data_IF_460784351850
#
_entry.id   IF_460784351850
#
_cell.length_a   1.000
_cell.length_b   1.000
_cell.length_c   1.000
_cell.angle_alpha   90.00
_cell.angle_beta   90.00
_cell.angle_gamma   90.00
#
_symmetry.space_group_name_H-M   'P 1'
#
loop_
_entity.id
_entity.type
_entity.pdbx_description
1 polymer ?
#
# COMPACT_ATOMS: atom_id res chain seq x y z
N UNK A 1 -23.45 -19.42 10.26
CA UNK A 1 -23.54 -20.24 10.24
C UNK A 1 -23.22 -21.19 11.62
N UNK A 2 -23.26 -22.12 12.54
CA UNK A 2 -22.86 -22.81 13.29
C UNK A 2 -21.22 -23.15 12.96
N UNK A 3 -20.81 -23.43 13.82
CA UNK A 3 -19.11 -23.85 13.90
C UNK A 3 -19.67 -25.55 13.53
N UNK A 4 -18.73 -26.06 12.73
CA UNK A 4 -18.16 -27.26 12.26
C UNK A 4 -18.29 -28.38 13.64
N UNK A 5 -18.98 -29.21 14.00
CA UNK A 5 -18.00 -30.31 14.74
C UNK A 5 -16.52 -31.00 14.24
N UNK A 6 -16.49 -31.17 15.03
CA UNK A 6 -14.88 -32.28 15.17
C UNK A 6 -14.94 -33.37 13.82
N UNK A 7 -15.93 -33.49 14.37
CA UNK A 7 -16.56 -34.98 13.28
C UNK A 7 -16.69 -34.47 12.14
N UNK A 8 -17.44 -33.18 11.41
CA UNK A 8 -16.97 -32.68 10.36
C UNK A 8 -16.25 -31.78 9.29
N UNK A 9 -15.36 -31.50 10.57
CA UNK A 9 -13.75 -30.84 9.84
C UNK A 9 -13.05 -32.30 9.72
N UNK A 10 -13.01 -33.30 10.32
CA UNK A 10 -12.21 -34.38 9.51
C UNK A 10 -12.88 -35.52 8.21
N UNK A 11 -13.97 -35.21 8.37
CA UNK A 11 -14.85 -35.71 6.89
C UNK A 11 -14.20 -34.55 5.52
N UNK A 12 -14.71 -32.75 6.01
CA UNK A 12 -13.89 -31.90 5.19
C UNK A 12 -12.50 -32.18 4.65
N UNK A 13 -11.76 -32.56 5.78
CA UNK A 13 -10.26 -32.80 5.54
C UNK A 13 -9.83 -33.78 4.62
N UNK A 14 -10.97 -34.79 4.90
CA UNK A 14 -10.89 -36.41 4.00
C UNK A 14 -10.71 -36.17 2.41
N UNK A 15 -11.76 -35.29 1.94
CA UNK A 15 -12.11 -34.81 0.87
C UNK A 15 -10.82 -34.06 -0.08
N UNK A 16 -9.51 -33.66 0.65
CA UNK A 16 -8.63 -33.14 0.24
C UNK A 16 -7.80 -33.70 -0.62
N UNK A 17 -7.47 -33.67 -1.75
CA UNK A 17 -6.34 -34.41 -2.42
C UNK A 17 -5.56 -34.40 -1.76
N UNK A 18 -4.59 -35.63 -0.69
CA UNK A 18 -3.64 -36.28 -0.33
C UNK A 18 -2.30 -36.36 -0.92
N UNK A 19 -1.58 -35.36 -1.79
CA UNK A 19 -0.14 -35.77 -2.15
C UNK A 19 1.06 -36.29 -1.70
N UNK A 20 1.35 -37.19 -1.67
CA UNK A 20 1.96 -37.75 -0.69
C UNK A 20 3.15 -37.69 -1.33
N UNK A 21 4.65 -36.82 -0.85
CA UNK A 21 5.49 -36.96 -1.81
C UNK A 21 6.17 -38.27 -2.07
N UNK A 22 6.77 -38.98 -3.13
CA UNK A 22 7.33 -40.10 -3.13
C UNK A 22 8.95 -39.72 -2.18
N UNK A 23 9.76 -40.91 -1.74
CA UNK A 23 11.12 -40.40 -1.47
C UNK A 23 12.05 -40.32 -2.63
N UNK A 24 11.97 -40.37 -3.66
CA UNK A 24 12.71 -39.56 -4.93
C UNK A 24 12.69 -37.95 -5.20
N UNK A 25 11.25 -37.76 -4.99
CA UNK A 25 10.71 -35.84 -5.02
C UNK A 25 11.06 -35.43 -3.57
N UNK A 26 11.31 -36.23 -2.37
CA UNK A 26 11.89 -35.80 -0.98
C UNK A 26 13.48 -35.60 -1.04
N UNK A 27 13.75 -36.84 -1.25
CA UNK A 27 15.26 -36.22 -2.08
C UNK A 27 15.95 -35.37 -3.09
N UNK A 28 14.78 -35.16 -4.03
CA UNK A 28 15.26 -34.15 -5.43
C UNK A 28 15.09 -32.91 -4.56
N UNK A 29 14.31 -32.28 -3.86
CA UNK A 29 14.20 -31.00 -2.95
C UNK A 29 15.31 -31.11 -1.52
N UNK A 30 15.41 -31.98 -1.21
CA UNK A 30 16.47 -32.13 -0.18
C UNK A 30 17.93 -32.03 -0.94
N UNK A 31 18.80 -32.22 -1.88
CA UNK A 31 19.40 -32.03 -2.84
C UNK A 31 19.24 -30.82 -3.43
N UNK A 32 18.79 -29.71 -3.77
CA UNK A 32 18.09 -29.06 -4.43
C UNK A 32 18.46 -27.46 -3.47
N UNK A 33 18.40 -27.36 -1.77
CA UNK A 33 18.48 -27.17 -0.66
C UNK A 33 19.75 -26.93 -0.27
N UNK A 34 20.34 -28.07 -0.93
CA UNK A 34 21.89 -28.14 -0.54
C UNK A 34 22.93 -27.75 -1.38
N UNK A 35 22.19 -27.21 -2.32
CA UNK A 35 23.08 -26.98 -3.70
C UNK A 35 23.40 -25.16 -3.62
N UNK A 36 22.49 -24.20 -2.69
CA UNK A 36 22.76 -22.63 -2.63
C UNK A 36 23.68 -22.53 -1.26
N UNK A 37 25.02 -22.91 -1.67
CA UNK A 37 26.04 -22.41 -1.17
C UNK A 37 26.75 -21.65 -2.00
N UNK A 38 27.12 -19.82 -1.87
CA UNK A 38 27.71 -19.42 -3.33
C UNK A 38 29.22 -20.00 -2.94
N UNK A 39 29.48 -20.39 -3.90
CA UNK A 39 30.88 -21.28 -4.14
C UNK A 39 32.17 -19.42 -4.05
N UNK A 40 32.91 -20.06 -3.00
CA UNK A 40 33.86 -19.17 -2.94
C UNK A 40 35.09 -19.16 -4.20
N UNK A 41 35.10 -17.98 -5.23
CA UNK A 41 35.91 -18.14 -6.20
C UNK A 41 37.67 -17.88 -5.55
N UNK A 42 38.83 -18.31 -6.11
CA UNK A 42 39.66 -18.32 -5.61
C UNK A 42 40.68 -17.05 -6.55
N UNK A 43 41.34 -16.00 -5.00
CA UNK A 43 41.62 -15.09 -5.26
C UNK A 43 43.02 -15.51 -6.35
N UNK A 44 43.01 -14.52 -7.05
CA UNK A 44 44.04 -14.84 -7.85
C UNK A 44 44.84 -13.68 -8.61
N UNK A 45 46.26 -13.10 -7.77
CA UNK A 45 47.27 -12.57 -8.86
C UNK A 45 46.72 -10.67 -8.94
N UNK A 46 47.87 -9.86 -8.37
CA UNK A 46 48.10 -8.33 -8.23
C UNK A 46 48.30 -7.70 -9.49
N UNK A 47 47.94 -6.29 -9.73
CA UNK A 47 47.95 -5.50 -10.74
C UNK A 47 47.56 -4.91 -11.41
N UNK A 48 47.55 -3.81 -11.75
CA UNK A 48 47.43 -2.41 -11.36
C UNK A 48 46.35 -1.23 -10.88
N UNK A 49 46.83 -2.02 -9.38
CA UNK A 49 45.76 -0.66 -8.36
C UNK A 49 45.17 0.97 -9.44
N UNK A 50 45.41 1.30 -10.37
CA UNK A 50 45.40 2.56 -10.69
C UNK A 50 44.32 3.12 -11.15
N UNK A 51 43.68 1.62 -12.30
CA UNK A 51 42.49 1.83 -12.57
C UNK A 51 41.06 1.94 -11.91
N UNK A 52 40.87 0.71 -10.98
CA UNK A 52 40.37 0.62 -9.61
C UNK A 52 39.94 1.81 -9.03
N UNK A 53 40.46 2.69 -8.79
CA UNK A 53 40.10 4.11 -8.12
C UNK A 53 39.86 5.18 -9.20
N UNK A 54 40.17 4.68 -10.08
CA UNK A 54 39.23 5.96 -11.25
C UNK A 54 37.85 5.52 -11.67
N UNK A 55 37.44 3.82 -11.65
CA UNK A 55 36.09 3.48 -11.72
C UNK A 55 35.13 3.40 -10.12
N UNK A 56 35.83 3.64 -9.44
CA UNK A 56 35.57 3.40 -8.20
C UNK A 56 35.29 5.33 -8.10
N UNK A 57 36.25 5.87 -8.12
CA UNK A 57 35.55 7.63 -7.59
C UNK A 57 34.64 8.17 -8.65
N UNK A 58 34.50 7.45 -10.18
CA UNK A 58 33.47 7.74 -10.78
C UNK A 58 32.25 6.79 -10.39
N UNK A 59 32.07 5.80 -9.87
CA UNK A 59 31.28 4.98 -9.27
C UNK A 59 30.95 5.90 -8.01
N UNK A 60 31.74 5.99 -7.19
CA UNK A 60 31.59 7.06 -5.70
C UNK A 60 30.86 8.55 -6.11
N UNK A 61 31.60 9.13 -7.16
CA UNK A 61 30.39 10.40 -7.32
C UNK A 61 29.58 9.87 -8.57
N UNK A 62 29.39 9.00 -8.91
CA UNK A 62 27.84 8.67 -9.59
C UNK A 62 27.07 8.47 -8.79
N UNK A 63 27.47 7.59 -7.75
CA UNK A 63 26.24 7.17 -6.79
C UNK A 63 26.40 8.28 -6.08
N UNK A 64 26.84 9.00 -6.16
CA UNK A 64 27.10 10.53 -4.82
C UNK A 64 26.11 11.60 -5.50
N UNK A 65 26.25 11.66 -6.50
CA UNK A 65 25.17 12.45 -7.78
C UNK A 65 23.62 11.98 -7.56
N UNK A 66 23.67 10.16 -7.60
CA UNK A 66 22.06 9.39 -7.72
C UNK A 66 21.80 9.97 -6.22
N UNK A 67 22.45 9.43 -4.61
CA UNK A 67 22.07 9.52 -3.81
C UNK A 67 21.64 10.80 -3.43
N UNK A 68 22.55 12.12 -3.72
CA UNK A 68 22.01 13.32 -3.31
C UNK A 68 20.65 13.82 -4.33
N UNK A 69 20.47 13.36 -5.40
CA UNK A 69 19.14 13.28 -6.47
C UNK A 69 18.09 12.26 -5.60
N UNK A 70 18.02 11.26 -4.79
CA UNK A 70 17.55 10.42 -4.31
C UNK A 70 17.33 11.16 -2.81
N UNK A 71 18.58 11.86 -1.82
CA UNK A 71 17.92 12.21 -0.66
C UNK A 71 17.15 14.02 -0.79
N UNK A 72 17.44 14.59 -2.05
CA UNK A 72 17.15 15.81 -1.75
C UNK A 72 15.03 15.93 -2.30
N UNK A 73 14.45 14.56 -2.30
CA UNK A 73 13.10 14.57 -2.26
C UNK A 73 13.15 14.65 -0.38
N UNK A 74 12.09 15.89 -0.15
CA UNK A 74 11.15 15.50 1.08
C UNK A 74 11.10 14.18 1.33
N UNK A 75 11.49 13.77 2.87
CA UNK A 75 11.03 12.70 3.66
C UNK A 75 9.35 11.88 3.32
N UNK A 76 9.67 10.52 2.59
CA UNK A 76 8.56 10.23 2.14
C UNK A 76 7.08 9.83 3.19
N UNK A 77 8.11 10.02 4.45
CA UNK A 77 6.89 10.00 5.61
C UNK A 77 6.39 11.81 6.11
N UNK A 78 5.54 11.88 5.99
CA UNK A 78 4.92 12.76 7.22
C UNK A 78 3.95 12.72 8.57
N UNK A 79 4.41 13.29 9.35
CA UNK A 79 4.40 13.48 10.48
C UNK A 79 2.47 13.51 10.65
N UNK A 80 1.63 12.32 11.40
CA UNK A 80 0.42 12.87 11.58
C UNK A 80 -0.10 14.53 11.96
N UNK A 81 0.94 15.16 12.92
CA UNK A 81 0.38 16.24 13.56
C UNK A 81 0.73 17.30 12.71
N UNK A 82 1.31 17.03 11.18
CA UNK A 82 1.17 18.45 10.29
C UNK A 82 0.51 18.05 8.93
N UNK A 83 0.18 19.60 8.49
CA UNK A 83 -0.98 19.28 7.30
C UNK A 83 -0.40 18.63 6.21
N UNK A 84 -0.40 17.36 5.50
CA UNK A 84 0.27 17.07 4.45
C UNK A 84 -0.04 18.08 3.22
N UNK A 85 1.21 18.52 2.39
CA UNK A 85 1.48 19.32 1.30
C UNK A 85 1.85 18.59 0.09
N UNK A 86 0.99 17.85 -0.19
CA UNK A 86 0.84 17.53 -1.59
C UNK A 86 1.31 17.93 -2.57
N UNK A 87 2.11 17.54 -4.05
CA UNK A 87 1.53 18.48 -5.02
C UNK A 87 -0.09 19.06 -6.02
N UNK A 88 -0.60 17.49 -5.26
CA UNK A 88 -1.90 17.75 -6.58
C UNK A 88 -2.81 17.53 -5.50
N UNK A 89 -2.92 17.69 -4.14
CA UNK A 89 -3.81 17.74 -3.18
C UNK A 89 -3.03 18.06 -1.77
N UNK A 90 -4.12 18.45 -0.68
CA UNK A 90 -3.44 18.24 0.87
C UNK A 90 -4.42 18.17 1.43
N UNK A 91 -4.04 17.80 2.68
CA UNK A 91 -4.75 17.45 3.79
C UNK A 91 -4.57 17.18 5.39
N UNK A 92 -5.56 17.33 6.41
CA UNK A 92 -5.12 17.18 8.11
C UNK A 92 -5.31 16.19 8.40
N UNK A 93 -4.02 15.30 8.44
CA UNK A 93 -4.24 14.31 9.05
C UNK A 93 -4.54 14.02 10.24
N UNK A 94 -4.90 15.29 11.10
CA UNK A 94 -5.26 15.77 12.98
C UNK A 94 -4.97 14.29 13.92
N UNK A 95 -3.67 14.47 13.76
CA UNK A 95 -2.95 13.60 14.41
C UNK A 95 -3.12 12.24 14.59
N UNK A 96 -4.09 11.66 13.94
CA UNK A 96 -4.30 10.26 13.52
C UNK A 96 -3.47 9.49 12.88
N UNK A 97 -2.87 9.26 12.21
CA UNK A 97 -1.84 8.56 10.96
C UNK A 97 -0.85 9.83 10.42
N UNK A 98 0.36 8.49 10.38
CA UNK A 98 1.31 9.14 9.54
C UNK A 98 0.95 9.02 8.11
N UNK A 99 1.28 10.20 7.09
CA UNK A 99 0.93 9.71 5.49
C UNK A 99 2.55 9.40 5.37
N UNK A 100 2.83 8.36 4.64
CA UNK A 100 3.62 8.14 3.33
C UNK A 100 3.16 8.38 2.13
N UNK A 101 4.25 8.89 1.09
CA UNK A 101 3.55 9.58 0.01
C UNK A 101 4.34 8.40 -0.72
N UNK A 102 3.80 8.30 -1.39
CA UNK A 102 4.05 7.36 -2.70
C UNK A 102 4.31 7.79 -3.71
N UNK A 103 3.58 8.83 -4.43
CA UNK A 103 3.53 9.77 -5.85
C UNK A 103 2.87 11.23 -5.54
N UNK A 104 2.77 11.89 -6.98
CA UNK A 104 2.05 12.89 -6.25
C UNK A 104 0.35 13.05 -6.52
N UNK A 105 0.04 11.68 -7.13
CA UNK A 105 -1.35 10.59 -7.19
C UNK A 105 -2.00 10.17 -6.46
N UNK A 106 -0.48 9.98 -5.14
CA UNK A 106 -0.94 8.47 -4.34
C UNK A 106 -0.37 8.67 -3.12
N UNK A 107 -0.89 9.05 -1.75
CA UNK A 107 -0.20 8.57 -0.20
C UNK A 107 -1.36 7.95 0.66
N UNK A 108 -0.26 7.11 1.09
CA UNK A 108 -0.97 5.98 2.45
C UNK A 108 -1.17 6.39 3.57
N UNK A 109 -1.89 6.02 4.49
CA UNK A 109 -2.27 6.51 5.69
C UNK A 109 -1.69 5.27 6.61
N UNK A 110 -0.88 5.36 7.42
CA UNK A 110 -0.49 4.61 8.35
C UNK A 110 -0.42 5.10 10.13
N UNK A 111 -0.97 3.91 10.57
CA UNK A 111 -1.07 3.73 11.78
C UNK A 111 0.56 2.64 12.76
N UNK A 112 1.66 3.04 13.33
CA UNK A 112 2.36 2.28 13.08
C UNK A 112 2.88 1.49 11.59
N UNK A 113 3.01 0.23 11.84
CA UNK A 113 3.49 -0.20 10.66
C UNK A 113 2.13 -0.90 9.77
N UNK A 114 0.84 -0.20 9.82
CA UNK A 114 0.05 -0.75 9.31
C UNK A 114 -0.72 0.12 8.72
N UNK A 115 -1.55 -0.20 7.69
CA UNK A 115 -2.08 0.77 6.47
C UNK A 115 -3.61 0.39 6.82
N UNK A 116 -3.85 1.84 7.03
CA UNK A 116 -4.58 2.27 7.68
C UNK A 116 -6.21 2.98 6.72
N UNK A 117 -5.27 3.16 5.48
CA UNK A 117 -6.31 4.05 4.09
C UNK A 117 -5.28 4.64 3.21
N UNK A 118 -6.00 5.55 2.72
CA UNK A 118 -4.96 6.34 1.72
C UNK A 118 -5.74 7.01 1.14
N UNK A 119 -5.54 8.06 -0.53
CA UNK A 119 -5.54 8.46 -0.92
C UNK A 119 -5.16 8.54 -2.32
N UNK A 120 -5.69 8.19 -3.38
CA UNK A 120 -5.32 8.22 -4.68
C UNK A 120 -6.34 8.68 -6.06
N UNK A 121 -5.33 9.42 -6.29
CA UNK A 121 -6.56 9.95 -7.84
C UNK A 121 -7.18 9.00 -8.85
N UNK A 122 -8.02 8.95 -9.47
CA UNK A 122 -8.91 8.28 -10.03
C UNK A 122 -9.54 8.79 -11.77
N UNK A 123 -9.29 8.42 -12.45
CA UNK A 123 -10.41 8.24 -13.65
C UNK A 123 -11.75 7.39 -13.46
N UNK A 124 -12.83 8.03 -14.20
CA UNK A 124 -14.21 8.04 -14.18
C UNK A 124 -14.08 6.55 -13.69
N UNK A 125 -13.45 5.58 -14.78
CA UNK A 125 -13.36 4.07 -15.08
C UNK A 125 -13.01 3.75 -13.84
N UNK A 126 -12.16 3.79 -13.25
CA UNK A 126 -11.20 3.53 -12.17
C UNK A 126 -12.68 3.39 -11.11
N UNK A 127 -13.28 4.85 -10.75
CA UNK A 127 -14.05 5.03 -9.42
C UNK A 127 -15.28 3.87 -9.74
N UNK A 128 -15.91 3.79 -11.12
CA UNK A 128 -16.88 2.73 -11.40
C UNK A 128 -16.31 1.25 -10.70
N UNK A 129 -15.21 1.01 -11.15
CA UNK A 129 -14.68 -0.46 -11.21
C UNK A 129 -14.61 -0.32 -9.74
N UNK A 130 -13.85 0.57 -8.61
CA UNK A 130 -14.04 0.42 -7.23
C UNK A 130 -16.08 0.43 -6.70
N UNK A 131 -16.85 1.08 -7.01
CA UNK A 131 -18.08 1.04 -6.71
C UNK A 131 -18.63 -0.30 -7.44
N UNK A 132 -18.03 -0.97 -8.09
CA UNK A 132 -19.11 -1.95 -8.67
C UNK A 132 -18.27 -2.93 -7.55
N UNK A 133 -17.52 -2.62 -6.59
CA UNK A 133 -17.56 -3.47 -5.05
C UNK A 133 -18.99 -4.15 -4.55
N UNK A 134 -18.73 -4.76 -3.86
CA UNK A 134 -20.03 -5.17 -2.69
C UNK A 134 -20.21 -3.79 -1.88
N UNK A 135 -20.47 -2.92 -2.18
CA UNK A 135 -20.93 -1.52 -1.27
C UNK A 135 -21.87 -2.08 -0.47
N UNK A 136 -22.07 -2.01 0.62
CA UNK A 136 -23.37 -1.89 1.52
C UNK A 136 -24.76 -0.59 1.82
N UNK A 137 -23.60 0.21 1.33
CA UNK A 137 -24.46 1.83 1.36
C UNK A 137 -23.97 2.41 0.24
N UNK A 138 -24.52 3.68 -0.24
CA UNK A 138 -24.11 4.79 -1.10
C UNK A 138 -25.22 5.62 -0.96
N UNK A 139 -23.93 7.10 -0.59
CA UNK A 139 -24.75 8.10 -0.67
C UNK A 139 -23.89 9.28 -1.51
N UNK A 140 -25.04 10.09 -2.42
CA UNK A 140 -24.25 11.13 -3.37
C UNK A 140 -24.71 12.40 -2.39
N UNK A 141 -23.68 13.58 -2.55
CA UNK A 141 -23.81 15.04 -2.10
C UNK A 141 -24.25 14.83 -0.78
N UNK A 142 -23.29 14.76 -0.60
CA UNK A 142 -23.02 14.98 1.35
C UNK A 142 -23.59 16.39 2.09
N UNK A 143 -24.26 16.69 2.81
CA UNK A 143 -23.59 18.05 2.79
C UNK A 143 -22.46 18.77 3.47
N UNK A 144 -21.94 19.75 3.45
CA UNK A 144 -20.33 20.49 4.47
C UNK A 144 -19.38 19.66 3.63
N UNK A 145 -19.41 19.31 2.61
CA UNK A 145 -17.80 19.10 1.96
C UNK A 145 -17.60 20.20 0.71
N UNK A 146 -16.85 20.09 0.95
CA UNK A 146 -15.59 21.53 0.02
C UNK A 146 -16.19 20.96 -1.64
N UNK A 147 -16.03 19.95 -2.05
CA UNK A 147 -16.24 19.39 -3.39
C UNK A 147 -17.64 18.40 -3.58
N UNK A 148 -17.74 18.40 -4.77
CA UNK A 148 -18.92 17.23 -5.09
C UNK A 148 -18.71 16.16 -4.50
N UNK A 149 -19.33 15.21 -3.71
CA UNK A 149 -18.74 14.40 -2.95
C UNK A 149 -19.67 12.98 -3.21
N UNK A 150 -19.20 11.52 -3.88
CA UNK A 150 -19.71 10.63 -3.68
C UNK A 150 -19.08 9.73 -2.24
N UNK A 151 -20.25 9.25 -1.33
CA UNK A 151 -19.55 8.22 -0.43
C UNK A 151 -20.28 6.66 -0.82
N UNK A 152 -19.17 6.01 -0.77
CA UNK A 152 -19.91 4.48 -0.34
C UNK A 152 -18.93 3.41 1.03
N UNK A 153 -19.91 2.55 1.18
CA UNK A 153 -19.18 1.80 2.88
C UNK A 153 -19.23 -0.23 1.75
N UNK A 154 -17.91 -0.07 1.94
CA UNK A 154 -17.69 -1.69 1.55
C UNK A 154 -17.43 -2.70 2.52
N UNK A 155 -17.60 -3.99 2.56
CA UNK A 155 -17.25 -4.96 3.26
C UNK A 155 -16.50 -5.62 2.76
N UNK A 156 -15.66 -5.75 3.60
CA UNK A 156 -14.84 -7.22 2.88
C UNK A 156 -14.68 -8.12 4.45
N UNK A 157 -14.69 -9.27 3.89
CA UNK A 157 -14.98 -10.65 4.26
C UNK A 157 -13.63 -11.68 4.29
N UNK A 158 -12.54 -11.24 4.74
CA UNK A 158 -11.37 -11.61 4.85
C UNK A 158 -10.92 -12.21 6.87
N UNK A 159 -10.85 -13.11 6.88
CA UNK A 159 -10.40 -13.61 8.45
C UNK A 159 -10.51 -12.71 9.28
N UNK A 160 -10.09 -11.38 8.87
CA UNK A 160 -10.71 -9.98 9.86
C UNK A 160 -11.23 -9.26 8.96
N UNK A 161 -12.52 -9.22 9.47
CA UNK A 161 -13.66 -8.37 8.85
C UNK A 161 -13.06 -7.49 8.52
N UNK A 162 -12.90 -6.52 7.60
CA UNK A 162 -12.68 -5.12 7.72
C UNK A 162 -13.83 -4.36 7.27
N UNK A 163 -14.31 -2.95 7.33
CA UNK A 163 -15.36 -2.21 6.90
C UNK A 163 -14.30 -0.85 5.78
N UNK A 164 -14.64 -1.04 4.83
CA UNK A 164 -13.56 0.60 4.11
C UNK A 164 -14.75 1.40 3.79
N UNK A 165 -14.36 2.81 4.37
CA UNK A 165 -15.25 3.69 3.92
C UNK A 165 -14.69 4.71 2.72
N UNK A 166 -15.37 4.98 1.45
CA UNK A 166 -15.20 5.49 0.52
C UNK A 166 -15.56 6.90 -0.06
N UNK A 167 -14.53 7.91 0.15
CA UNK A 167 -15.35 8.96 -0.03
C UNK A 167 -14.05 9.59 -1.38
N UNK A 168 -15.45 9.67 -3.08
CA UNK A 168 -14.97 10.17 -3.80
C UNK A 168 -15.03 11.70 -3.97
N UNK A 169 -14.06 12.43 -4.68
CA UNK A 169 -14.48 13.90 -4.72
C UNK A 169 -13.79 14.36 -6.18
N UNK A 170 -15.20 14.61 -6.69
CA UNK A 170 -15.01 15.10 -8.25
C UNK A 170 -14.21 16.97 -8.13
N UNK A 171 -13.19 16.79 -8.80
CA UNK A 171 -12.42 18.43 -9.59
C UNK A 171 -13.17 18.89 -10.25
N UNK A 172 -13.88 20.27 -10.18
CA UNK A 172 -14.45 20.30 -11.57
C UNK A 172 -13.29 21.18 -12.21
N UNK A 173 -12.76 21.49 -12.19
CA UNK A 173 -11.34 21.84 -12.68
C UNK A 173 -10.64 21.27 -14.08
N UNK A 174 -10.22 20.31 -13.20
CA UNK A 174 -9.40 18.98 -14.12
C UNK A 174 -10.03 17.32 -14.39
N UNK A 175 -11.29 17.34 -13.67
CA UNK A 175 -12.57 16.50 -13.99
C UNK A 175 -11.98 15.04 -13.48
N UNK A 176 -10.47 14.99 -12.88
CA UNK A 176 -10.12 14.19 -12.04
C UNK A 176 -10.85 14.08 -10.47
N UNK A 177 -11.28 12.48 -10.45
CA UNK A 177 -11.70 12.26 -9.14
C UNK A 177 -10.76 12.01 -8.01
N UNK A 178 -10.94 12.43 -6.91
CA UNK A 178 -9.73 11.96 -5.51
C UNK A 178 -11.06 10.78 -4.70
N UNK A 179 -10.09 9.75 -4.90
CA UNK A 179 -10.58 8.35 -4.14
C UNK A 179 -9.86 8.81 -2.34
N UNK A 180 -10.38 9.17 -1.51
CA UNK A 180 -9.94 9.15 -0.05
C UNK A 180 -10.43 8.19 0.88
N UNK A 181 -9.73 6.86 1.22
CA UNK A 181 -10.58 5.74 2.41
C UNK A 181 -9.65 5.38 3.10
N UNK A 182 -10.62 4.56 4.38
CA UNK A 182 -10.04 4.74 5.76
C UNK A 182 -11.00 3.20 6.18
N UNK A 183 -10.03 2.41 6.69
CA UNK A 183 -10.00 1.14 7.25
C UNK A 183 -10.85 0.92 8.57
N UNK A 184 -11.83 0.04 8.99
CA UNK A 184 -12.31 0.39 10.21
C UNK A 184 -11.95 -1.21 10.82
N UNK A 185 -11.57 -1.10 12.14
CA UNK A 185 -11.76 -0.56 13.39
C UNK A 185 -10.72 0.72 13.64
N UNK A 186 -9.84 0.96 12.18
CA UNK A 186 -8.37 1.63 12.83
C UNK A 186 -8.73 3.28 12.83
N UNK A 187 -9.49 3.67 11.54
CA UNK A 187 -10.03 5.09 11.66
C UNK A 187 -11.55 4.66 11.64
N UNK A 188 -12.20 5.61 12.75
CA UNK A 188 -14.10 5.76 13.52
C UNK A 188 -14.32 6.49 12.42
N UNK A 189 -15.59 6.32 12.12
CA UNK A 189 -16.39 7.06 11.50
C UNK A 189 -16.30 8.29 11.46
N UNK A 190 -16.48 8.57 12.66
CA UNK A 190 -16.41 10.53 13.07
C UNK A 190 -15.03 10.84 12.71
N UNK A 191 -13.93 9.99 12.79
CA UNK A 191 -12.69 10.63 12.50
C UNK A 191 -12.69 11.07 11.05
N UNK A 192 -12.94 9.68 10.47
CA UNK A 192 -12.92 9.33 9.26
C UNK A 192 -13.75 10.73 7.88
N UNK A 193 -14.77 11.17 8.55
CA UNK A 193 -15.77 11.96 7.97
C UNK A 193 -15.16 13.31 8.17
N UNK A 194 -14.19 13.82 9.44
CA UNK A 194 -13.89 15.10 9.83
C UNK A 194 -12.48 14.67 9.09
N UNK A 195 -11.88 13.83 8.40
CA UNK A 195 -10.20 13.85 8.08
C UNK A 195 -10.62 14.32 6.18
N UNK A 196 -12.04 13.41 6.03
CA UNK A 196 -12.34 13.57 4.28
C UNK A 196 -12.78 15.16 4.11
N UNK A 197 -13.41 15.82 4.97
CA UNK A 197 -13.63 17.49 4.26
C UNK A 197 -12.36 18.43 5.12
N UNK A 198 -11.16 17.87 5.32
CA UNK A 198 -10.05 18.58 5.03
C UNK A 198 -9.34 18.70 3.57
N UNK A 199 -9.62 17.67 3.08
CA UNK A 199 -9.16 17.38 1.44
C UNK A 199 -9.54 18.94 0.84
N UNK A 200 -7.94 19.37 0.31
CA UNK A 200 -8.04 19.98 -0.57
C UNK A 200 -7.46 19.84 -1.92
N UNK A 201 -7.58 19.78 -2.87
CA UNK A 201 -7.31 19.88 -4.26
C UNK A 201 -7.02 20.92 -4.57
N UNK A 202 -5.45 21.04 -5.52
CA UNK A 202 -4.52 21.55 -6.17
C UNK A 202 -4.40 21.80 -7.23
N UNK A 203 -5.17 22.10 -7.97
CA UNK A 203 -5.56 22.08 -9.91
C UNK A 203 -4.92 23.28 -10.42
#
# INVERSE_FOLDING_TARGET
MPPLTNEEIVQELSKFPRHKLNQAQKNGIASSLSKSQPARRPMGSLFPAMLNFLVVAVLIAGLSTLLINFFSGSDPWHPGTEVYKGKKFSFDPMGVFAVKKLSNEEAEFYQGDKKVGGIEILTEKGMHQNIQQQNVFESANLPGYRYHLHWTLDHQKTMEASQIRHYFFLSEKSKLRYHVYFYTPYVEDLESDAIARTLRIRD
#
